data_IF_052226462336
#
_entry.id   IF_052226462336
#
_cell.length_a   1.000
_cell.length_b   1.000
_cell.length_c   1.000
_cell.angle_alpha   90.00
_cell.angle_beta   90.00
_cell.angle_gamma   90.00
#
_symmetry.space_group_name_H-M   'P 1'
#
loop_
_entity.id
_entity.type
_entity.pdbx_description
1 polymer ?
#
# COMPACT_ATOMS: atom_id res chain seq x y z
N UNK A 1 -10.13 21.60 40.07
CA UNK A 1 -10.62 22.93 40.51
C UNK A 1 -10.68 22.93 41.89
N UNK A 2 -10.59 21.83 42.55
CA UNK A 2 -10.57 21.14 44.00
C UNK A 2 -9.15 21.73 44.48
N UNK A 3 -7.96 21.32 43.85
CA UNK A 3 -6.48 21.97 44.10
C UNK A 3 -6.54 24.05 44.21
N UNK A 4 -7.27 24.62 43.92
CA UNK A 4 -6.92 25.82 43.87
C UNK A 4 -7.84 26.05 44.91
N UNK A 5 -9.04 25.81 45.49
CA UNK A 5 -9.67 26.42 46.34
C UNK A 5 -9.12 25.83 47.75
N UNK A 6 -8.39 24.54 47.56
CA UNK A 6 -7.40 24.26 48.76
C UNK A 6 -6.05 24.86 48.81
N UNK A 7 -5.73 25.73 47.70
CA UNK A 7 -4.75 26.49 47.81
C UNK A 7 -4.90 28.00 48.58
N UNK A 8 -6.36 28.54 47.80
CA UNK A 8 -6.70 29.98 48.43
C UNK A 8 -7.19 29.76 50.02
N UNK A 9 -8.02 28.56 50.74
CA UNK A 9 -8.01 28.70 52.05
C UNK A 9 -6.66 28.23 52.90
N UNK A 10 -5.32 27.26 52.47
CA UNK A 10 -4.11 27.34 53.16
C UNK A 10 -3.61 29.42 52.78
N UNK A 11 -3.99 29.01 51.87
CA UNK A 11 -3.16 31.16 51.94
C UNK A 11 -4.06 31.64 53.02
N UNK A 12 -5.32 31.75 53.41
CA UNK A 12 -5.97 32.40 54.20
C UNK A 12 -5.60 32.26 55.52
N UNK A 13 -5.59 30.94 55.81
CA UNK A 13 -4.90 30.80 57.02
C UNK A 13 -3.97 31.61 57.38
N UNK A 14 -3.27 31.39 56.54
CA UNK A 14 -1.27 31.84 56.84
C UNK A 14 -1.65 33.17 57.32
N UNK A 15 -2.44 34.39 56.46
CA UNK A 15 -2.65 35.80 56.65
C UNK A 15 -3.27 36.28 57.89
N UNK A 16 -4.31 35.12 57.64
CA UNK A 16 -5.03 35.24 59.80
C UNK A 16 -4.11 34.85 61.05
N UNK A 17 -2.99 34.06 61.04
CA UNK A 17 -2.63 33.65 61.96
C UNK A 17 -1.11 34.40 62.15
N UNK A 18 -0.59 34.89 60.81
CA UNK A 18 0.10 36.38 60.95
C UNK A 18 -0.37 37.69 61.67
N UNK A 19 -2.06 38.20 61.43
CA UNK A 19 -2.78 39.14 61.93
C UNK A 19 -2.69 38.67 63.63
N UNK A 20 -2.73 37.84 64.02
CA UNK A 20 -3.17 37.54 65.38
C UNK A 20 -1.88 37.37 66.27
N UNK A 21 -0.46 37.40 65.21
CA UNK A 21 0.88 37.01 66.20
C UNK A 21 1.52 38.78 65.85
N UNK A 22 0.80 39.02 64.91
CA UNK A 22 1.16 40.93 65.19
C UNK A 22 0.20 41.67 66.15
N UNK A 23 -0.68 41.57 66.16
CA UNK A 23 -1.45 42.04 67.45
C UNK A 23 -0.63 41.70 69.12
N UNK A 24 0.06 40.63 68.90
CA UNK A 24 0.24 40.09 70.20
C UNK A 24 1.57 40.59 70.51
N UNK A 25 2.39 41.40 69.26
CA UNK A 25 3.42 42.21 69.78
C UNK A 25 3.24 43.23 69.27
N UNK A 26 2.01 43.91 69.75
CA UNK A 26 2.00 45.35 69.56
C UNK A 26 1.47 45.42 70.98
N UNK A 27 1.26 44.49 71.94
CA UNK A 27 0.72 44.62 72.80
C UNK A 27 1.87 44.81 74.06
N UNK A 28 2.92 44.37 73.14
CA UNK A 28 4.50 44.53 74.12
C UNK A 28 4.55 45.78 74.07
N UNK A 29 4.36 47.28 73.52
CA UNK A 29 4.58 48.41 73.54
C UNK A 29 3.69 49.20 74.83
N UNK A 30 1.99 49.22 75.69
CA UNK A 30 1.53 49.16 76.37
C UNK A 30 2.37 48.12 78.05
N UNK A 31 2.48 47.49 77.53
CA UNK A 31 3.23 46.40 78.63
C UNK A 31 4.54 46.84 79.04
N UNK A 32 5.37 47.42 78.41
CA UNK A 32 6.61 48.15 78.76
C UNK A 32 6.48 49.18 79.20
N UNK A 33 5.21 50.55 78.54
CA UNK A 33 5.22 51.81 79.14
C UNK A 33 4.34 50.79 80.52
N UNK A 34 3.89 50.32 80.94
CA UNK A 34 3.27 49.93 82.26
C UNK A 34 3.98 49.73 83.20
N UNK A 35 5.13 48.84 82.80
CA UNK A 35 5.87 48.38 83.89
C UNK A 35 7.10 49.50 84.32
N UNK A 36 7.31 50.63 83.42
CA UNK A 36 8.19 52.05 83.47
C UNK A 36 6.91 52.64 84.43
N UNK A 37 5.56 52.36 84.44
CA UNK A 37 4.63 53.44 85.85
C UNK A 37 4.83 52.63 86.84
N UNK A 38 4.76 51.54 87.15
CA UNK A 38 4.95 50.63 88.49
C UNK A 38 5.41 49.13 87.95
N UNK A 39 7.06 49.34 88.22
CA UNK A 39 7.50 48.22 88.26
C UNK A 39 7.22 47.05 89.41
N UNK A 40 6.56 45.55 88.70
CA UNK A 40 6.16 44.95 89.33
C UNK A 40 7.07 43.52 88.72
N UNK A 41 7.42 42.76 89.56
CA UNK A 41 7.32 41.32 89.03
C UNK A 41 6.41 40.56 88.24
N UNK A 42 5.26 41.04 88.40
CA UNK A 42 4.03 39.97 87.55
C UNK A 42 4.39 41.26 85.86
N UNK A 43 5.07 42.19 86.41
CA UNK A 43 4.62 42.97 84.34
C UNK A 43 6.05 42.39 83.96
N UNK A 44 7.44 42.07 85.10
CA UNK A 44 8.47 41.71 84.27
C UNK A 44 7.93 40.51 83.11
N UNK A 45 7.78 39.74 83.97
CA UNK A 45 7.14 38.33 83.89
C UNK A 45 6.50 38.11 82.64
N UNK A 46 5.60 39.18 82.39
CA UNK A 46 4.47 39.53 81.59
C UNK A 46 5.02 39.48 80.38
N UNK A 47 6.01 40.88 80.35
CA UNK A 47 7.12 41.43 79.21
C UNK A 47 8.08 39.98 78.92
N UNK A 48 8.59 39.70 79.82
CA UNK A 48 9.24 38.04 79.20
C UNK A 48 8.70 36.80 78.74
N UNK A 49 7.10 36.40 79.43
CA UNK A 49 6.50 35.34 78.96
C UNK A 49 6.10 35.74 77.27
N UNK A 50 5.83 37.02 77.02
CA UNK A 50 5.28 37.17 75.81
C UNK A 50 6.78 37.70 74.71
N UNK A 51 7.43 38.07 75.12
CA UNK A 51 9.52 38.04 74.31
C UNK A 51 9.38 36.24 74.05
N UNK A 52 9.05 35.36 74.97
CA UNK A 52 9.25 34.29 74.91
C UNK A 52 8.62 33.66 73.42
N UNK A 53 7.61 33.82 73.91
CA UNK A 53 6.58 33.31 73.10
C UNK A 53 6.67 33.98 71.49
N UNK A 54 7.06 35.33 71.40
CA UNK A 54 7.10 35.38 69.87
C UNK A 54 8.78 34.91 69.75
N UNK A 55 9.60 34.24 70.28
CA UNK A 55 10.89 34.02 69.85
C UNK A 55 10.70 32.61 69.45
N UNK A 56 10.08 31.81 70.13
CA UNK A 56 9.13 30.44 69.47
C UNK A 56 8.54 30.52 68.50
N UNK A 57 7.67 31.54 68.33
CA UNK A 57 6.93 31.88 67.23
C UNK A 57 7.90 31.80 65.41
N UNK A 58 8.85 32.73 66.15
CA UNK A 58 9.71 33.04 65.26
C UNK A 58 10.61 32.01 64.64
N UNK A 59 11.04 31.59 65.57
CA UNK A 59 12.11 30.25 65.33
C UNK A 59 10.74 29.01 64.64
N UNK A 60 9.71 28.45 64.81
CA UNK A 60 9.00 28.09 64.09
C UNK A 60 8.46 28.47 62.61
N UNK A 61 7.92 29.34 62.45
CA UNK A 61 7.72 30.04 61.15
C UNK A 61 9.54 30.01 59.98
N UNK A 62 10.69 30.40 60.73
CA UNK A 62 12.07 29.95 59.93
C UNK A 62 11.76 28.64 59.39
N UNK A 63 11.45 27.93 60.27
CA UNK A 63 11.95 26.46 60.15
C UNK A 63 10.35 25.95 59.09
N UNK A 64 9.20 26.41 59.26
CA UNK A 64 8.08 26.13 58.63
C UNK A 64 8.60 26.63 56.50
N UNK A 65 9.27 27.86 56.65
CA UNK A 65 9.29 28.41 55.87
C UNK A 65 10.67 27.71 55.36
N UNK A 66 11.67 27.17 55.65
CA UNK A 66 12.82 26.30 55.15
C UNK A 66 12.23 25.29 54.72
N UNK A 67 10.94 24.67 55.56
CA UNK A 67 10.62 23.37 54.98
C UNK A 67 9.97 23.27 53.59
N UNK A 68 8.82 24.67 53.47
CA UNK A 68 8.17 24.76 52.52
C UNK A 68 9.09 25.45 51.53
N UNK A 69 10.50 25.78 51.80
CA UNK A 69 11.34 26.24 50.31
C UNK A 69 11.87 24.31 50.05
N UNK A 70 12.20 23.63 50.83
CA UNK A 70 12.83 22.13 50.44
C UNK A 70 11.57 21.68 49.49
N UNK A 71 10.51 21.30 49.97
CA UNK A 71 9.37 21.11 49.28
C UNK A 71 9.14 21.56 48.16
N UNK A 72 9.19 22.88 47.63
CA UNK A 72 9.14 23.61 46.65
C UNK A 72 10.65 23.44 45.60
N UNK A 73 11.59 22.60 46.25
CA UNK A 73 12.75 22.19 45.50
C UNK A 73 12.51 20.95 44.70
N UNK A 74 11.97 20.14 45.86
CA UNK A 74 11.29 18.59 45.45
C UNK A 74 10.07 18.88 44.34
N UNK A 75 9.22 19.81 44.63
CA UNK A 75 8.05 20.05 43.34
C UNK A 75 8.64 20.32 41.86
N UNK A 76 9.37 21.26 42.03
CA UNK A 76 10.31 21.86 40.91
C UNK A 76 10.76 20.67 39.83
N UNK A 77 11.47 19.99 40.88
CA UNK A 77 13.04 18.74 40.23
C UNK A 77 11.42 17.68 39.51
N UNK A 78 10.45 17.37 40.51
CA UNK A 78 9.29 16.21 39.90
C UNK A 78 9.16 16.99 38.97
N UNK A 79 8.48 18.55 38.76
CA UNK A 79 8.15 18.65 37.14
C UNK A 79 8.57 18.65 36.19
N UNK A 80 10.11 19.04 36.19
CA UNK A 80 11.49 18.75 35.14
C UNK A 80 11.30 17.02 34.68
N UNK A 81 11.45 16.67 35.70
CA UNK A 81 11.46 15.08 35.27
C UNK A 81 10.23 14.48 34.23
N UNK A 82 8.97 15.01 35.15
CA UNK A 82 7.51 14.56 33.84
C UNK A 82 7.61 15.40 33.10
N UNK A 83 8.18 16.51 32.91
CA UNK A 83 8.42 17.21 31.25
C UNK A 83 9.23 16.39 30.54
N UNK A 84 10.29 15.32 31.13
CA UNK A 84 11.50 15.03 29.99
C UNK A 84 10.37 13.68 29.79
N UNK A 85 9.31 12.73 30.81
CA UNK A 85 9.33 11.86 30.51
C UNK A 85 8.15 12.24 29.28
N UNK A 86 7.24 12.94 29.35
CA UNK A 86 6.16 13.72 28.47
C UNK A 86 6.35 13.51 27.42
N UNK A 87 7.82 14.30 27.18
CA UNK A 87 8.58 14.43 25.91
C UNK A 87 9.00 13.27 25.09
N UNK A 88 9.94 11.94 25.98
CA UNK A 88 10.06 10.48 25.86
C UNK A 88 9.17 10.05 25.10
N UNK A 89 7.76 9.76 25.73
CA UNK A 89 6.47 9.16 25.69
C UNK A 89 5.54 9.80 24.12
N UNK A 90 6.06 11.23 23.84
CA UNK A 90 5.70 11.74 22.74
C UNK A 90 6.42 11.26 21.37
N UNK A 91 7.60 10.90 21.77
CA UNK A 91 8.29 10.72 20.65
C UNK A 91 8.16 9.52 19.76
N UNK A 92 8.24 8.54 21.38
CA UNK A 92 7.99 6.81 21.13
C UNK A 92 6.29 6.99 20.15
N UNK A 93 6.02 7.43 20.63
CA UNK A 93 3.98 7.67 20.04
C UNK A 93 4.40 7.93 18.50
N UNK A 94 5.05 8.82 18.03
CA UNK A 94 5.21 9.41 17.02
C UNK A 94 5.36 8.53 16.16
N UNK A 95 6.95 7.48 16.65
CA UNK A 95 7.74 6.54 16.18
C UNK A 95 6.33 5.26 15.84
N UNK A 96 5.17 4.72 16.79
CA UNK A 96 4.86 3.94 16.74
C UNK A 96 4.32 4.18 16.12
N UNK A 97 3.38 5.54 15.50
CA UNK A 97 2.26 5.74 14.82
C UNK A 97 3.00 5.59 12.86
N UNK A 98 4.34 5.90 13.02
CA UNK A 98 5.22 5.70 11.63
C UNK A 98 5.13 4.17 11.48
N UNK A 99 5.72 3.69 12.53
CA UNK A 99 5.61 2.19 12.30
C UNK A 99 3.84 1.40 11.82
N UNK A 100 3.13 1.57 12.55
CA UNK A 100 1.83 1.64 11.97
C UNK A 100 1.57 1.72 10.52
N UNK A 101 1.26 3.05 10.16
CA UNK A 101 1.40 3.02 8.46
C UNK A 101 2.20 2.56 7.68
N UNK A 102 3.41 2.11 7.62
CA UNK A 102 4.88 1.02 7.26
C UNK A 102 3.64 0.02 7.47
N UNK A 103 3.34 -0.69 8.03
CA UNK A 103 2.65 -1.95 8.74
C UNK A 103 0.96 -1.95 7.76
N UNK A 104 0.69 -0.90 7.50
CA UNK A 104 -0.44 -1.10 6.78
C UNK A 104 -0.22 -1.10 5.48
N UNK A 105 0.65 -0.37 4.63
CA UNK A 105 1.03 -0.46 3.63
C UNK A 105 1.15 -1.43 3.03
N UNK A 106 2.59 -1.95 3.66
CA UNK A 106 3.15 -3.91 3.72
C UNK A 106 1.52 -4.77 3.21
N UNK A 107 0.70 -4.53 4.17
CA UNK A 107 -0.67 -5.80 4.52
C UNK A 107 -1.25 -5.21 3.52
N UNK A 108 -1.48 -4.00 2.86
CA UNK A 108 -2.38 -3.75 1.52
C UNK A 108 -1.52 -4.21 0.22
N UNK A 109 -0.26 -4.27 0.28
CA UNK A 109 0.57 -4.95 -0.68
C UNK A 109 0.31 -6.22 -0.60
N UNK A 110 0.70 -7.01 0.58
CA UNK A 110 -0.02 -8.97 0.51
C UNK A 110 -0.97 -8.98 0.39
N UNK A 111 -2.25 -8.06 0.49
CA UNK A 111 -3.47 -8.35 0.25
C UNK A 111 -3.55 -8.58 -1.31
N UNK A 112 -3.08 -7.52 -2.08
CA UNK A 112 -2.53 -7.46 -3.54
C UNK A 112 -2.11 -8.66 -4.06
N UNK A 113 -0.74 -8.92 -3.48
CA UNK A 113 -0.16 -10.63 -3.60
C UNK A 113 -0.76 -11.59 -3.65
N UNK A 114 -1.85 -11.72 -2.70
CA UNK A 114 -2.78 -12.94 -2.17
C UNK A 114 -4.01 -12.73 -3.23
N UNK A 115 -4.28 -11.58 -3.69
CA UNK A 115 -5.38 -11.56 -4.73
C UNK A 115 -4.85 -12.20 -6.62
N UNK A 116 -3.63 -11.99 -6.32
CA UNK A 116 -2.79 -12.32 -7.88
C UNK A 116 -1.92 -14.03 -7.68
N UNK A 117 -2.10 -14.79 -6.02
CA UNK A 117 -1.87 -15.77 -6.51
C UNK A 117 -3.08 -16.76 -6.64
N UNK A 118 -4.22 -16.25 -5.70
CA UNK A 118 -5.62 -16.35 -5.99
C UNK A 118 -6.10 -17.04 -7.61
N UNK A 119 -5.49 -15.89 -8.35
CA UNK A 119 -5.61 -15.88 -9.70
C UNK A 119 -4.77 -17.11 -10.55
N UNK A 120 -3.63 -16.67 -10.28
CA UNK A 120 -2.85 -17.56 -10.55
C UNK A 120 -3.12 -18.81 -10.30
N UNK A 121 -3.40 -19.92 -9.23
CA UNK A 121 -3.58 -20.60 -8.87
C UNK A 121 -5.64 -21.21 -9.63
N UNK A 122 -5.97 -20.04 -10.22
CA UNK A 122 -7.29 -20.61 -11.60
C UNK A 122 -6.79 -20.95 -12.90
N UNK A 123 -5.32 -20.72 -13.31
CA UNK A 123 -4.97 -20.68 -14.53
C UNK A 123 -4.35 -22.29 -14.39
N UNK A 124 -4.61 -23.02 -15.63
CA UNK A 124 -4.14 -24.47 -15.75
C UNK A 124 -2.61 -24.10 -15.60
N UNK A 125 -1.84 -25.54 -14.81
CA UNK A 125 -0.37 -25.81 -14.63
C UNK A 125 0.44 -25.46 -15.98
N UNK A 126 1.32 -24.85 -15.96
CA UNK A 126 2.13 -24.76 -17.20
C UNK A 126 2.43 -26.46 -17.51
N UNK A 127 2.31 -27.37 -17.02
CA UNK A 127 2.17 -28.72 -17.19
C UNK A 127 1.22 -29.13 -17.96
N UNK A 128 -0.14 -28.59 -17.77
CA UNK A 128 -1.09 -29.36 -18.32
C UNK A 128 -0.51 -29.12 -19.52
N UNK A 129 -0.87 -27.25 -20.05
CA UNK A 129 -0.92 -26.51 -20.98
C UNK A 129 0.66 -27.19 -21.98
N UNK A 130 1.88 -27.84 -21.29
CA UNK A 130 2.68 -27.98 -22.09
C UNK A 130 1.81 -29.42 -22.94
N UNK A 131 1.46 -30.17 -21.61
CA UNK A 131 0.84 -31.34 -22.34
C UNK A 131 -0.18 -31.18 -23.59
N UNK A 132 -1.12 -30.17 -23.30
CA UNK A 132 -2.18 -30.22 -24.29
C UNK A 132 -1.34 -29.62 -25.64
N UNK A 133 -0.36 -28.86 -25.67
CA UNK A 133 0.40 -28.52 -26.90
C UNK A 133 1.04 -29.60 -26.95
N UNK A 134 1.63 -30.48 -26.87
CA UNK A 134 2.20 -31.73 -27.40
C UNK A 134 1.30 -32.63 -28.23
N UNK A 135 -0.15 -32.70 -27.58
CA UNK A 135 -0.90 -34.00 -27.93
C UNK A 135 -1.27 -32.81 -28.97
N UNK A 136 -1.46 -31.48 -29.69
CA UNK A 136 -1.52 -31.13 -30.82
C UNK A 136 -0.42 -30.84 -31.33
N UNK A 137 0.69 -30.81 -31.25
CA UNK A 137 2.24 -31.08 -32.25
C UNK A 137 1.66 -32.53 -32.51
N UNK A 138 1.37 -33.40 -31.89
CA UNK A 138 1.13 -34.69 -32.35
C UNK A 138 0.23 -35.03 -33.44
N UNK A 139 -0.76 -34.26 -33.65
CA UNK A 139 -1.79 -34.07 -34.34
C UNK A 139 -1.52 -33.97 -35.56
N UNK A 140 -0.85 -32.65 -35.13
CA UNK A 140 -0.49 -31.67 -36.68
C UNK A 140 0.19 -33.00 -37.36
N UNK A 141 1.42 -33.53 -36.71
CA UNK A 141 2.14 -34.38 -37.40
C UNK A 141 2.08 -35.31 -38.10
N UNK A 142 0.66 -36.23 -37.30
CA UNK A 142 0.43 -37.14 -38.24
C UNK A 142 -0.30 -36.52 -39.38
N UNK A 143 -1.47 -34.99 -39.28
CA UNK A 143 -1.99 -34.68 -40.66
C UNK A 143 -0.81 -33.75 -41.78
N UNK A 144 0.08 -33.69 -41.58
CA UNK A 144 1.23 -33.51 -41.82
C UNK A 144 1.34 -35.36 -43.44
N UNK A 145 1.95 -35.81 -42.20
CA UNK A 145 1.89 -37.14 -43.09
C UNK A 145 1.14 -37.74 -43.70
N UNK A 146 -0.31 -37.74 -43.33
CA UNK A 146 -1.36 -37.77 -44.03
C UNK A 146 -1.55 -37.64 -45.25
N UNK A 147 -1.60 -35.89 -45.41
CA UNK A 147 -1.48 -34.94 -46.34
C UNK A 147 -0.20 -35.49 -47.34
N UNK A 148 1.18 -35.21 -47.16
CA UNK A 148 1.98 -36.04 -47.87
C UNK A 148 1.32 -37.28 -48.63
N UNK A 149 1.24 -38.39 -47.98
CA UNK A 149 0.55 -39.44 -48.84
C UNK A 149 -0.53 -39.17 -49.58
N UNK A 150 -1.20 -38.49 -49.21
CA UNK A 150 -2.70 -38.41 -50.07
C UNK A 150 -1.79 -37.47 -51.90
N UNK A 151 -0.73 -36.58 -51.41
CA UNK A 151 -0.01 -35.79 -52.41
C UNK A 151 0.72 -36.63 -53.17
N UNK A 152 1.62 -37.83 -53.02
CA UNK A 152 2.10 -38.78 -53.54
C UNK A 152 1.21 -39.44 -54.34
N UNK A 153 0.01 -39.70 -53.97
CA UNK A 153 -1.40 -40.53 -54.70
C UNK A 153 -1.94 -39.95 -55.77
N UNK A 154 -2.38 -38.08 -55.33
CA UNK A 154 -2.60 -37.46 -56.37
C UNK A 154 -1.82 -37.44 -57.72
N UNK A 155 0.15 -37.15 -57.64
CA UNK A 155 0.77 -36.85 -58.55
C UNK A 155 0.96 -38.32 -59.22
N UNK A 156 0.69 -39.38 -58.03
CA UNK A 156 0.80 -40.76 -59.38
C UNK A 156 -0.52 -40.75 -59.76
N UNK A 157 -1.79 -40.63 -59.42
CA UNK A 157 -2.89 -40.10 -60.43
C UNK A 157 -2.85 -39.49 -61.76
N UNK A 158 -1.79 -38.30 -61.34
CA UNK A 158 -1.63 -37.16 -62.45
C UNK A 158 -0.59 -37.95 -63.64
N UNK A 159 0.65 -38.48 -63.13
CA UNK A 159 1.02 -39.53 -63.83
C UNK A 159 0.64 -40.15 -65.15
N UNK A 160 -0.69 -41.34 -64.39
CA UNK A 160 -1.06 -42.45 -65.14
C UNK A 160 -2.21 -41.41 -66.23
N UNK A 161 -2.84 -40.14 -65.72
CA UNK A 161 -3.77 -39.37 -66.86
C UNK A 161 -2.58 -38.87 -67.45
N UNK A 162 -1.51 -38.34 -67.13
CA UNK A 162 -0.71 -37.73 -68.30
C UNK A 162 0.17 -38.85 -69.76
N UNK A 163 0.19 -40.43 -69.61
CA UNK A 163 0.57 -40.96 -69.82
C UNK A 163 -0.70 -41.64 -70.74
N UNK A 164 -1.74 -41.88 -70.27
CA UNK A 164 -2.83 -42.08 -70.82
C UNK A 164 -3.14 -40.90 -71.91
N UNK A 165 -3.36 -39.47 -71.71
CA UNK A 165 -3.19 -38.49 -72.58
C UNK A 165 -2.36 -38.76 -73.87
N UNK A 166 -1.32 -39.15 -73.25
CA UNK A 166 -0.03 -39.76 -74.26
C UNK A 166 -0.43 -40.84 -75.47
N UNK A 167 -0.80 -41.43 -75.01
CA UNK A 167 -1.13 -42.92 -75.41
C UNK A 167 -2.47 -42.42 -76.38
N UNK A 168 -3.34 -41.78 -76.12
CA UNK A 168 -4.50 -41.13 -76.73
C UNK A 168 -3.93 -40.39 -77.93
N UNK A 169 -3.09 -39.82 -77.49
CA UNK A 169 -2.94 -38.94 -78.54
C UNK A 169 -1.32 -39.39 -79.89
N UNK A 170 -0.64 -40.53 -79.25
CA UNK A 170 -0.23 -41.57 -80.10
C UNK A 170 -1.16 -42.52 -81.11
N UNK A 171 -2.42 -43.06 -80.51
CA UNK A 171 -3.20 -43.25 -80.89
C UNK A 171 -4.23 -42.39 -82.39
N UNK A 172 -4.22 -41.12 -81.83
CA UNK A 172 -4.96 -40.18 -82.66
C UNK A 172 -3.80 -39.86 -83.62
N UNK A 173 -2.47 -40.14 -83.57
CA UNK A 173 -1.60 -39.91 -84.55
C UNK A 173 -1.60 -41.00 -85.66
N UNK A 174 -1.80 -41.97 -85.14
CA UNK A 174 -1.41 -43.51 -85.58
C UNK A 174 -3.47 -43.59 -86.50
N UNK A 175 -4.33 -42.79 -86.26
CA UNK A 175 -5.35 -43.08 -86.88
C UNK A 175 -5.33 -41.85 -87.89
N UNK A 176 -4.94 -40.66 -87.36
CA UNK A 176 -4.32 -39.60 -88.59
C UNK A 176 -3.54 -39.97 -89.49
N UNK A 177 -2.31 -40.83 -89.34
CA UNK A 177 -1.41 -41.15 -90.47
C UNK A 177 -1.81 -42.28 -91.31
N UNK A 178 -2.95 -43.00 -90.55
CA UNK A 178 -3.38 -44.12 -91.57
C UNK A 178 -4.78 -43.81 -92.66
N UNK A 179 -5.62 -42.73 -91.94
CA UNK A 179 -6.50 -41.83 -93.09
C UNK A 179 -5.50 -40.90 -93.94
N UNK A 180 -4.53 -40.20 -93.49
CA UNK A 180 -3.76 -39.82 -94.67
C UNK A 180 -2.91 -40.69 -95.50
N UNK A 181 -2.79 -42.06 -95.62
CA UNK A 181 -1.90 -42.77 -95.90
C UNK A 181 -2.97 -43.47 -97.34
N UNK A 182 -4.38 -43.22 -96.92
CA UNK A 182 -5.71 -44.34 -97.48
C UNK A 182 -5.84 -43.24 -98.71
N UNK A 183 -5.67 -41.99 -98.36
CA UNK A 183 -5.85 -41.23 -99.66
C UNK A 183 -4.97 -40.77 -100.78
N UNK A 184 -5.11 -41.11 -101.88
CA UNK A 184 -4.52 -40.67 -103.01
C UNK A 184 -5.87 -39.97 -103.38
N UNK A 185 -6.34 -38.79 -102.85
CA UNK A 185 -7.20 -37.56 -103.64
C UNK A 185 -8.41 -36.96 -102.85
N UNK A 186 -7.80 -35.61 -102.93
CA UNK A 186 -9.17 -34.69 -102.17
C UNK A 186 -8.45 -33.47 -101.58
N UNK A 187 -7.94 -32.52 -101.19
CA UNK A 187 -7.32 -31.33 -100.11
C UNK A 187 -9.30 -31.29 -99.73
N UNK A 188 -9.44 -31.52 -98.19
CA UNK A 188 -10.27 -30.36 -97.57
C UNK A 188 -9.49 -30.23 -96.69
N UNK A 189 -9.56 -29.14 -96.63
CA UNK A 189 -9.26 -27.94 -95.84
C UNK A 189 -9.73 -27.72 -94.72
N UNK A 190 -10.05 -28.31 -93.87
CA UNK A 190 -11.20 -28.46 -92.49
C UNK A 190 -10.60 -27.07 -92.09
N UNK A 191 -10.91 -25.77 -91.69
CA UNK A 191 -10.57 -24.66 -91.23
C UNK A 191 -11.20 -25.38 -89.87
N UNK A 192 -10.12 -25.76 -88.28
CA UNK A 192 -10.49 -25.87 -87.28
C UNK A 192 -10.71 -24.32 -86.91
N UNK A 193 -11.98 -23.59 -86.50
CA UNK A 193 -11.62 -23.08 -85.89
C UNK A 193 -11.06 -23.19 -84.32
N UNK A 194 -10.22 -22.45 -84.02
CA UNK A 194 -9.96 -21.88 -82.50
C UNK A 194 -11.30 -21.03 -81.92
N UNK A 195 -12.05 -21.48 -81.20
CA UNK A 195 -12.98 -21.78 -80.24
C UNK A 195 -12.28 -20.43 -79.47
N UNK A 196 -12.57 -19.17 -79.21
CA UNK A 196 -12.12 -18.63 -77.62
C UNK A 196 -12.97 -19.20 -76.69
N UNK A 197 -11.86 -19.64 -75.91
CA UNK A 197 -12.04 -19.79 -74.34
C UNK A 197 -11.68 -18.91 -73.08
N UNK A 198 -12.91 -18.04 -73.36
CA UNK A 198 -13.34 -16.75 -72.73
C UNK A 198 -12.70 -17.57 -70.97
N UNK A 199 -12.21 -17.07 -70.02
CA UNK A 199 -12.10 -17.58 -68.69
C UNK A 199 -11.66 -15.99 -68.31
N UNK A 200 -12.77 -15.08 -68.68
CA UNK A 200 -13.10 -14.13 -67.54
C UNK A 200 -14.14 -14.19 -66.25
N UNK A 201 -14.03 -14.25 -65.36
CA UNK A 201 -14.61 -14.01 -63.74
C UNK A 201 -13.36 -13.77 -63.37
N UNK A 202 -13.17 -12.63 -62.69
CA UNK A 202 -13.83 -11.47 -62.09
C UNK A 202 -14.44 -11.58 -61.08
N UNK A 203 -14.10 -10.60 -60.14
CA UNK A 203 -14.43 -10.30 -58.86
C UNK A 203 -15.08 -11.22 -57.88
N UNK A 204 -14.51 -10.31 -56.66
CA UNK A 204 -14.94 -10.24 -55.31
C UNK A 204 -13.78 -9.46 -54.26
N UNK A 205 -14.03 -8.29 -54.11
CA UNK A 205 -14.66 -7.37 -53.21
C UNK A 205 -14.85 -7.58 -51.96
N UNK A 206 -14.27 -7.52 -50.69
CA UNK A 206 -14.83 -7.28 -49.29
C UNK A 206 -13.83 -6.15 -48.69
N UNK A 207 -13.41 -5.27 -48.44
CA UNK A 207 -14.18 -3.81 -47.22
C UNK A 207 -13.95 -4.10 -46.35
N UNK A 208 -13.25 -3.20 -45.73
CA UNK A 208 -13.94 -2.60 -43.90
C UNK A 208 -13.33 -3.04 -43.14
N UNK A 209 -12.39 -2.91 -42.44
CA UNK A 209 -12.87 -1.40 -40.82
C UNK A 209 -11.59 -1.25 -40.68
N UNK A 210 -10.96 0.08 -40.60
CA UNK A 210 -11.16 0.98 -39.64
C UNK A 210 -11.67 0.95 -37.65
N UNK A 211 -10.56 0.87 -37.09
CA UNK A 211 -10.59 1.24 -35.88
C UNK A 211 -9.17 1.34 -35.21
N UNK A 212 -8.64 2.41 -34.92
CA UNK A 212 -8.97 3.60 -33.75
C UNK A 212 -8.26 2.46 -32.58
N UNK A 213 -6.89 3.29 -32.11
CA UNK A 213 -7.19 4.20 -30.89
C UNK A 213 -7.46 3.76 -29.60
N UNK A 214 -6.98 3.02 -28.81
CA UNK A 214 -7.16 3.58 -27.47
C UNK A 214 -5.63 3.12 -26.49
N UNK A 215 -4.79 4.57 -26.06
CA UNK A 215 -4.88 4.73 -24.93
C UNK A 215 -4.05 3.87 -23.95
#
# INVERSE_FOLDING_TARGET
>A
MEDQEAFHQRRAVIYERGKLETQQLAVLNPLIHAFFQDPSEQRYNEIESLINGSKLWLAKVAAESKQRQEDFEVLQQKRKETREEYKQIRLETIEAKKRLIKAQMIHATNDKCVALARKVKKLPSIKQIHEDIKEVEEEICAMEEASQKMSEEIDGFNTRIAVGVLVVDQIGDHIFKAISTRSPRGCISVKIKKSRSHRGRGKCRRSRRKSGSHA
#
